data_IF_832525490489
#
_entry.id   IF_832525490489
#
_cell.length_a   1.000
_cell.length_b   1.000
_cell.length_c   1.000
_cell.angle_alpha   90.00
_cell.angle_beta   90.00
_cell.angle_gamma   90.00
#
_symmetry.space_group_name_H-M   'P 1'
#
loop_
_entity.id
_entity.type
_entity.pdbx_description
1 polymer ?
#
# COMPACT_ATOMS: atom_id res chain seq x y z
N UNK A 1 -54.42 -41.55 3.85
CA UNK A 1 -54.26 -41.04 1.68
C UNK A 1 -52.85 -40.13 1.81
N UNK A 2 -52.11 -40.76 0.75
CA UNK A 2 -51.35 -40.13 -0.02
C UNK A 2 -50.06 -39.19 0.94
N UNK A 3 -49.36 -40.28 1.15
CA UNK A 3 -48.08 -39.17 0.99
C UNK A 3 -47.70 -38.57 -0.23
N UNK A 4 -46.65 -37.46 0.03
CA UNK A 4 -45.43 -36.61 -0.79
C UNK A 4 -44.52 -35.90 -0.32
N UNK A 5 -43.58 -36.32 -0.35
CA UNK A 5 -41.81 -36.02 -0.12
C UNK A 5 -41.87 -35.21 -1.03
N UNK A 6 -40.83 -33.89 -1.18
CA UNK A 6 -40.16 -33.55 -1.63
C UNK A 6 -38.83 -32.93 -1.35
N UNK A 7 -37.70 -33.59 -1.07
CA UNK A 7 -36.36 -33.73 -1.84
C UNK A 7 -36.39 -32.00 -2.92
N UNK A 8 -35.57 -31.60 -1.85
CA UNK A 8 -34.82 -30.16 -2.39
C UNK A 8 -33.52 -30.90 -3.30
N UNK A 9 -33.44 -30.50 -4.28
CA UNK A 9 -32.73 -30.97 -5.55
C UNK A 9 -31.09 -30.07 -5.00
N UNK A 10 -30.07 -31.03 -5.09
CA UNK A 10 -28.79 -30.31 -5.56
C UNK A 10 -28.82 -29.68 -6.95
N UNK A 11 -28.54 -28.16 -7.01
CA UNK A 11 -28.25 -27.30 -8.09
C UNK A 11 -26.17 -27.77 -7.96
N UNK A 12 -26.55 -28.84 -8.99
CA UNK A 12 -25.73 -29.33 -10.08
C UNK A 12 -24.78 -27.93 -10.65
N UNK A 13 -23.48 -27.77 -10.66
CA UNK A 13 -22.33 -27.17 -11.50
C UNK A 13 -23.23 -27.37 -12.88
N UNK A 14 -22.83 -25.86 -13.86
CA UNK A 14 -22.45 -25.70 -15.24
C UNK A 14 -21.89 -24.35 -15.39
N UNK A 15 -20.82 -24.47 -16.05
CA UNK A 15 -20.41 -23.20 -16.58
C UNK A 15 -20.87 -22.01 -17.05
N UNK A 16 -20.61 -20.59 -16.52
CA UNK A 16 -20.64 -19.74 -16.99
C UNK A 16 -18.72 -18.88 -17.63
N UNK A 17 -18.41 -19.79 -18.86
CA UNK A 17 -17.63 -19.72 -19.55
C UNK A 17 -18.03 -19.20 -20.94
N UNK A 18 -18.38 -17.80 -21.15
CA UNK A 18 -19.01 -16.90 -22.13
C UNK A 18 -17.77 -16.69 -22.96
N UNK A 19 -17.17 -17.16 -23.28
CA UNK A 19 -15.91 -16.25 -24.51
C UNK A 19 -16.85 -15.78 -25.90
N UNK A 20 -16.23 -14.39 -26.15
CA UNK A 20 -16.88 -13.77 -27.66
C UNK A 20 -15.83 -14.64 -28.55
N UNK A 21 -16.16 -14.55 -29.82
CA UNK A 21 -15.30 -15.50 -31.10
C UNK A 21 -14.68 -14.24 -31.84
N UNK A 22 -13.82 -13.94 -31.81
CA UNK A 22 -13.01 -13.26 -33.00
C UNK A 22 -11.51 -12.83 -32.85
N UNK A 23 -11.14 -13.60 -34.04
CA UNK A 23 -9.80 -13.37 -33.94
C UNK A 23 -8.80 -12.78 -34.19
N UNK A 24 -7.76 -12.50 -33.43
CA UNK A 24 -6.69 -11.55 -33.90
C UNK A 24 -5.35 -11.79 -33.20
N UNK A 25 -4.31 -12.87 -34.07
CA UNK A 25 -2.80 -13.30 -33.36
C UNK A 25 -2.69 -11.52 -33.92
N UNK A 26 -2.46 -11.43 -32.66
CA UNK A 26 -1.55 -10.39 -32.20
C UNK A 26 -0.72 -10.91 -31.16
N UNK A 27 0.47 -11.46 -30.75
CA UNK A 27 1.24 -12.00 -29.55
C UNK A 27 1.53 -10.60 -29.57
N UNK A 28 1.47 -9.40 -29.76
CA UNK A 28 2.29 -8.88 -28.92
C UNK A 28 2.30 -9.18 -28.20
N UNK A 29 3.74 -9.45 -27.84
CA UNK A 29 4.26 -9.30 -26.12
C UNK A 29 3.61 -7.63 -25.29
N UNK A 30 2.95 -8.18 -24.55
CA UNK A 30 2.37 -7.41 -23.58
C UNK A 30 3.50 -8.28 -22.82
N UNK A 31 4.94 -7.52 -22.38
CA UNK A 31 5.63 -7.69 -21.37
C UNK A 31 4.89 -8.16 -20.43
N UNK A 32 5.24 -8.92 -19.43
CA UNK A 32 4.74 -8.71 -18.04
C UNK A 32 5.30 -7.39 -17.63
N UNK A 33 4.50 -6.58 -16.94
CA UNK A 33 4.46 -5.44 -16.03
C UNK A 33 5.02 -6.09 -15.26
N UNK A 34 6.20 -5.65 -14.86
CA UNK A 34 6.71 -6.67 -13.88
C UNK A 34 6.20 -6.44 -12.68
N UNK A 35 5.72 -6.82 -11.63
CA UNK A 35 5.32 -7.12 -10.38
C UNK A 35 5.48 -5.96 -9.56
N UNK A 36 5.37 -4.73 -10.29
CA UNK A 36 5.97 -3.47 -9.70
C UNK A 36 4.58 -2.90 -8.24
N UNK A 37 3.78 -3.52 -8.74
CA UNK A 37 2.36 -3.26 -7.73
C UNK A 37 2.87 -4.01 -6.42
N UNK A 38 4.19 -4.77 -6.28
CA UNK A 38 4.61 -5.11 -5.09
C UNK A 38 5.48 -4.54 -4.48
N UNK A 39 6.15 -3.70 -5.41
CA UNK A 39 7.56 -3.26 -4.85
C UNK A 39 7.42 -2.09 -4.26
N UNK A 40 6.36 -1.11 -4.69
CA UNK A 40 5.93 0.42 -4.27
C UNK A 40 5.58 -0.12 -2.75
N UNK A 41 4.65 -1.25 -2.12
CA UNK A 41 4.43 -1.74 -1.21
C UNK A 41 5.29 -2.64 -0.16
N UNK A 42 6.35 -3.06 -1.20
CA UNK A 42 7.27 -3.54 -0.03
C UNK A 42 8.66 -1.87 0.45
N UNK A 43 8.32 -0.65 -0.48
CA UNK A 43 9.24 0.21 0.09
C UNK A 43 8.23 1.20 0.79
N UNK A 44 6.87 0.76 1.13
CA UNK A 44 6.28 1.83 1.97
C UNK A 44 6.21 1.01 3.75
N UNK A 45 6.43 -0.49 3.33
CA UNK A 45 6.76 -0.95 4.63
C UNK A 45 8.14 -0.58 5.18
N UNK A 46 9.27 -0.49 4.11
CA UNK A 46 10.56 -0.33 4.49
C UNK A 46 10.55 1.02 5.23
N UNK A 47 9.58 2.05 4.71
CA UNK A 47 9.66 3.43 5.43
C UNK A 47 8.94 3.31 6.61
N UNK A 48 7.77 2.37 6.80
CA UNK A 48 6.97 2.51 8.08
C UNK A 48 8.34 1.96 9.17
N UNK A 49 9.06 0.86 8.78
CA UNK A 49 10.25 -0.01 9.53
C UNK A 49 11.31 1.19 10.08
N UNK A 50 11.82 1.69 9.13
CA UNK A 50 12.75 2.65 9.18
C UNK A 50 11.86 3.93 10.69
N UNK A 51 11.20 4.59 10.44
CA UNK A 51 10.47 5.65 10.76
C UNK A 51 10.10 4.65 12.63
N UNK A 52 9.89 4.02 12.85
CA UNK A 52 9.49 2.84 13.58
C UNK A 52 10.90 2.72 14.51
N UNK A 53 11.85 2.33 13.72
CA UNK A 53 13.45 2.37 14.46
C UNK A 53 13.82 3.42 14.65
N UNK A 54 13.75 4.36 13.64
CA UNK A 54 14.29 6.11 14.30
C UNK A 54 13.59 6.85 15.51
N UNK A 55 12.11 6.09 15.43
CA UNK A 55 11.64 6.67 16.52
C UNK A 55 11.78 5.85 17.99
N UNK A 56 12.59 4.88 18.14
CA UNK A 56 13.05 3.80 18.96
C UNK A 56 14.19 4.51 19.36
N UNK A 57 14.77 4.76 18.14
CA UNK A 57 16.49 5.36 18.90
C UNK A 57 16.75 6.67 19.70
N UNK A 58 15.60 7.43 19.80
CA UNK A 58 15.20 8.72 20.13
C UNK A 58 13.99 8.50 20.89
N UNK A 59 13.56 7.58 21.45
CA UNK A 59 12.27 7.44 23.23
C UNK A 59 13.16 8.00 23.82
N UNK A 60 14.61 8.23 24.30
CA UNK A 60 14.97 9.02 25.88
C UNK A 60 14.94 10.67 25.48
N UNK A 61 15.09 10.87 24.10
CA UNK A 61 14.79 12.55 23.56
C UNK A 61 14.40 12.83 24.51
N UNK A 62 14.50 14.09 25.03
CA UNK A 62 14.01 15.27 25.43
C UNK A 62 12.82 15.90 24.47
N UNK A 63 11.79 16.32 24.96
CA UNK A 63 10.89 16.95 23.90
C UNK A 63 9.62 16.44 23.84
N UNK A 64 8.41 17.04 23.25
CA UNK A 64 7.38 16.62 22.98
C UNK A 64 7.30 14.90 22.25
N UNK A 65 6.66 14.13 22.04
CA UNK A 65 6.61 13.10 21.35
C UNK A 65 6.46 13.03 19.88
N UNK A 66 5.52 14.23 19.36
CA UNK A 66 5.25 15.05 18.27
C UNK A 66 6.77 14.96 17.68
N UNK A 67 7.89 16.17 18.61
CA UNK A 67 9.23 16.18 17.96
C UNK A 67 10.31 15.20 17.45
N UNK A 68 9.75 14.09 18.36
CA UNK A 68 10.52 12.81 18.00
C UNK A 68 10.15 12.42 17.01
N UNK A 69 8.61 11.96 16.80
CA UNK A 69 7.87 11.42 15.77
C UNK A 69 8.85 12.49 13.92
N UNK A 70 8.51 13.54 14.22
CA UNK A 70 9.03 14.62 13.58
C UNK A 70 10.35 14.24 13.24
N UNK A 71 11.15 14.23 13.50
CA UNK A 71 12.35 13.63 13.46
C UNK A 71 12.57 12.29 13.03
N UNK A 72 11.84 11.57 13.50
CA UNK A 72 12.23 10.07 13.18
C UNK A 72 11.66 10.03 10.96
N UNK A 73 10.36 11.12 10.70
CA UNK A 73 10.23 10.78 9.51
C UNK A 73 10.92 11.53 8.73
N UNK A 74 11.13 12.54 9.13
CA UNK A 74 12.59 13.18 8.53
C UNK A 74 14.15 12.63 8.04
N UNK A 75 14.33 11.73 9.44
CA UNK A 75 15.66 10.66 9.10
C UNK A 75 15.46 9.65 7.86
N UNK A 76 13.87 9.18 7.76
CA UNK A 76 13.11 8.29 6.78
C UNK A 76 12.58 8.87 5.34
N UNK A 77 13.44 10.32 5.02
CA UNK A 77 12.62 10.83 3.77
C UNK A 77 13.16 10.06 2.62
N UNK A 78 14.61 9.34 2.52
CA UNK A 78 14.83 9.01 0.89
C UNK A 78 13.80 7.22 1.01
N UNK A 79 13.64 6.62 1.80
CA UNK A 79 12.74 5.94 2.04
C UNK A 79 10.86 5.75 1.34
N UNK A 80 10.98 7.52 2.08
CA UNK A 80 9.67 7.64 1.13
C UNK A 80 9.43 8.53 -0.01
N UNK A 81 10.81 8.48 -0.46
CA UNK A 81 11.14 9.06 -2.01
C UNK A 81 11.17 8.10 -2.80
N UNK A 82 12.10 7.18 -2.28
CA UNK A 82 12.24 5.49 -3.07
C UNK A 82 10.31 5.40 -3.72
N UNK A 83 10.09 4.82 -2.55
CA UNK A 83 8.51 4.75 -2.32
C UNK A 83 7.70 5.95 -3.30
N UNK A 84 7.61 6.60 -3.16
CA UNK A 84 6.85 7.70 -4.21
C UNK A 84 7.47 7.50 -5.59
N UNK A 85 8.62 7.48 -5.86
CA UNK A 85 9.35 7.02 -7.48
C UNK A 85 8.77 5.97 -7.79
N UNK A 86 8.98 4.56 -7.00
CA UNK A 86 8.27 3.39 -7.86
C UNK A 86 7.07 3.24 -7.74
N UNK A 87 5.70 3.75 -6.97
CA UNK A 87 4.48 4.19 -7.41
C UNK A 87 4.29 4.83 -8.15
N UNK A 88 4.98 5.38 -8.48
CA UNK A 88 4.88 6.66 -9.61
C UNK A 88 5.32 6.23 -10.98
N UNK A 89 6.25 5.38 -11.04
CA UNK A 89 6.70 4.41 -12.26
C UNK A 89 5.98 3.34 -12.22
N UNK A 90 5.20 2.93 -11.61
CA UNK A 90 3.58 1.56 -11.78
C UNK A 90 2.97 2.32 -12.16
N UNK A 91 2.32 3.67 -11.93
CA UNK A 91 1.13 4.26 -12.47
C UNK A 91 1.30 4.97 -13.95
N UNK A 92 2.77 5.54 -14.46
CA UNK A 92 3.24 5.54 -15.57
C UNK A 92 3.09 4.85 -16.42
N UNK A 93 3.77 3.40 -16.14
CA UNK A 93 3.43 2.22 -16.81
C UNK A 93 2.16 2.21 -17.41
N UNK A 94 1.07 1.78 -16.93
CA UNK A 94 0.06 1.74 -17.07
C UNK A 94 -0.69 2.92 -17.75
N UNK A 95 -0.11 4.18 -18.32
CA UNK A 95 -1.03 5.03 -18.71
C UNK A 95 -0.23 5.40 -19.94
N UNK A 96 -0.68 5.57 -21.04
CA UNK A 96 -0.32 5.56 -22.22
C UNK A 96 -0.46 7.17 -22.85
N UNK A 97 -1.44 8.00 -22.32
CA UNK A 97 -1.49 9.16 -22.44
C UNK A 97 -0.91 9.93 -21.70
N UNK A 98 -0.80 11.28 -22.37
CA UNK A 98 -0.28 12.77 -21.65
C UNK A 98 -0.94 12.97 -20.34
N UNK A 99 -2.19 13.46 -20.74
CA UNK A 99 -3.07 13.21 -19.39
C UNK A 99 -3.28 11.96 -18.23
N UNK A 100 -3.04 10.93 -18.75
CA UNK A 100 -3.18 9.75 -17.31
C UNK A 100 -1.76 9.80 -17.05
N UNK A 101 -0.65 10.43 -17.58
CA UNK A 101 0.60 10.24 -16.91
C UNK A 101 0.65 11.85 -15.58
N UNK A 102 0.03 12.94 -16.15
CA UNK A 102 -0.48 13.89 -15.56
C UNK A 102 -1.08 13.56 -14.15
N UNK A 103 -2.17 12.82 -13.98
CA UNK A 103 -2.98 11.75 -12.91
C UNK A 103 -2.03 10.71 -12.11
N UNK A 104 -1.10 10.26 -12.76
CA UNK A 104 -0.25 9.38 -12.47
C UNK A 104 0.74 10.03 -11.23
N UNK A 105 1.15 11.04 -11.96
CA UNK A 105 2.03 12.26 -10.56
C UNK A 105 0.94 12.64 -9.82
N UNK A 106 -0.43 12.72 -9.47
CA UNK A 106 -0.73 13.59 -8.62
C UNK A 106 -1.41 12.73 -7.49
N UNK A 107 -1.44 11.59 -8.43
CA UNK A 107 -1.83 9.99 -7.43
C UNK A 107 -0.88 9.36 -6.44
N UNK A 108 0.70 9.50 -7.38
CA UNK A 108 1.27 9.30 -6.33
C UNK A 108 1.94 10.35 -5.51
N UNK A 109 1.98 11.57 -5.88
CA UNK A 109 2.01 12.57 -4.97
C UNK A 109 0.92 12.09 -3.37
N UNK A 110 -0.41 11.98 -3.63
CA UNK A 110 -1.73 11.88 -2.60
C UNK A 110 -0.89 10.73 -1.75
N UNK A 111 -0.77 9.62 -1.98
CA UNK A 111 -0.18 8.59 -1.49
C UNK A 111 1.14 8.71 -0.89
N UNK A 112 2.12 9.54 -1.55
CA UNK A 112 3.21 9.73 -0.49
C UNK A 112 2.63 10.71 0.43
N UNK A 113 2.01 11.42 0.83
CA UNK A 113 1.47 12.36 1.58
C UNK A 113 0.58 11.91 2.78
N UNK A 114 -0.31 11.04 2.38
CA UNK A 114 -1.02 10.16 2.88
C UNK A 114 0.01 8.90 4.00
N UNK A 115 0.84 8.55 3.27
CA UNK A 115 1.72 7.39 4.02
C UNK A 115 2.63 8.17 4.84
N UNK A 116 3.19 9.69 4.90
CA UNK A 116 3.46 10.48 5.86
C UNK A 116 2.66 10.56 7.03
N UNK A 117 1.77 11.07 6.76
CA UNK A 117 0.56 11.52 7.47
C UNK A 117 0.07 10.28 8.42
N UNK A 118 0.09 9.53 7.39
CA UNK A 118 -0.46 8.61 8.64
C UNK A 118 1.02 7.85 9.48
N UNK A 119 1.94 8.03 9.02
CA UNK A 119 2.88 7.07 9.78
C UNK A 119 3.11 8.71 11.04
N UNK A 120 3.07 10.03 10.77
CA UNK A 120 2.82 10.78 11.80
C UNK A 120 2.03 10.49 12.95
N UNK A 121 0.59 10.37 12.71
CA UNK A 121 -0.32 10.37 13.50
C UNK A 121 -0.05 8.53 14.91
N UNK A 122 0.52 7.58 13.54
CA UNK A 122 0.67 6.42 14.72
C UNK A 122 1.84 6.58 15.59
N UNK A 123 3.20 7.24 14.92
CA UNK A 123 4.88 7.56 15.42
C UNK A 123 4.19 8.67 16.64
N UNK A 124 3.46 9.19 16.68
CA UNK A 124 3.06 10.07 17.75
C UNK A 124 2.84 9.59 19.11
N UNK A 125 1.75 8.80 18.74
CA UNK A 125 1.03 7.75 19.77
C UNK A 125 1.91 6.76 20.19
N UNK A 126 2.64 5.89 19.49
CA UNK A 126 3.70 5.10 19.64
C UNK A 126 4.25 5.31 20.47
N UNK A 127 5.09 6.38 20.67
CA UNK A 127 6.08 7.50 21.03
C UNK A 127 5.58 7.75 22.77
N UNK A 128 4.61 8.21 22.88
CA UNK A 128 3.71 7.81 24.08
C UNK A 128 3.48 7.37 24.77
N UNK A 129 2.97 5.81 24.10
CA UNK A 129 3.08 4.43 24.79
C UNK A 129 4.40 4.22 24.97
N UNK A 130 5.67 4.05 24.65
CA UNK A 130 6.56 3.70 24.78
C UNK A 130 7.24 4.32 26.02
N UNK A 131 7.31 5.36 25.93
CA UNK A 131 7.63 6.57 26.75
C UNK A 131 7.26 6.46 28.06
N UNK A 132 5.67 5.78 27.96
CA UNK A 132 4.87 5.70 28.78
C UNK A 132 5.49 4.12 30.16
N UNK A 133 5.67 3.46 29.33
CA UNK A 133 5.81 2.15 29.62
C UNK A 133 7.56 2.24 29.93
N UNK A 134 8.41 2.54 29.67
CA UNK A 134 9.53 3.03 30.06
C UNK A 134 9.40 3.94 31.26
N UNK A 135 8.45 4.48 32.30
CA UNK A 135 8.46 5.09 33.13
C UNK A 135 7.66 4.04 34.36
N UNK A 136 6.91 2.95 34.07
CA UNK A 136 6.91 1.88 34.42
C UNK A 136 7.67 1.17 35.16
N UNK A 137 8.75 0.71 34.52
CA UNK A 137 9.57 -0.12 34.74
C UNK A 137 10.87 0.61 35.47
#
# INVERSE_FOLDING_TARGET
MKKLLTALPLLLLAACASQPPGASTDAAASAPAADTGSEWQALRAKYMDCTQKKANDNLSAKGQSKDVADLALSACQPELDAMHQSFRSYLDAQMSSSHGKSSARQAAARVTSDTRDKARNYLVRYVERERYLARQN
#
